data_IF_613099000473
#
_entry.id   IF_613099000473
#
_cell.length_a   1.000
_cell.length_b   1.000
_cell.length_c   1.000
_cell.angle_alpha   90.00
_cell.angle_beta   90.00
_cell.angle_gamma   90.00
#
_symmetry.space_group_name_H-M   'P 1'
#
loop_
_entity.id
_entity.type
_entity.pdbx_description
1 polymer ?
#
# COMPACT_ATOMS: atom_id res chain seq x y z
N UNK A 1 -60.92 -39.06 10.83
CA UNK A 1 -60.25 -39.25 9.22
C UNK A 1 -59.92 -37.52 9.20
N UNK A 2 -58.64 -37.19 9.60
CA UNK A 2 -58.22 -36.12 9.26
C UNK A 2 -56.44 -36.31 8.05
N UNK A 3 -56.03 -36.16 6.96
CA UNK A 3 -55.38 -36.17 6.77
C UNK A 3 -53.76 -35.04 7.00
N UNK A 4 -52.57 -35.47 7.06
CA UNK A 4 -51.54 -34.55 7.32
C UNK A 4 -51.44 -34.21 5.71
N UNK A 5 -50.87 -33.21 5.07
CA UNK A 5 -49.78 -33.14 3.93
C UNK A 5 -47.92 -33.69 4.17
N UNK A 6 -47.67 -33.75 2.88
CA UNK A 6 -46.40 -34.46 2.99
C UNK A 6 -45.66 -33.62 2.88
N UNK A 7 -44.27 -33.73 3.54
CA UNK A 7 -43.10 -33.10 3.79
C UNK A 7 -42.28 -32.64 2.84
N UNK A 8 -41.78 -30.92 2.86
CA UNK A 8 -41.37 -30.38 1.93
C UNK A 8 -39.78 -31.12 1.60
N UNK A 9 -39.49 -31.31 -0.07
CA UNK A 9 -38.50 -31.70 0.03
C UNK A 9 -37.14 -30.61 0.46
N UNK A 10 -36.25 -31.15 1.36
CA UNK A 10 -35.43 -30.13 2.08
C UNK A 10 -33.71 -30.45 0.71
N UNK A 11 -33.79 -29.93 -0.15
CA UNK A 11 -32.40 -30.06 -0.96
C UNK A 11 -31.37 -29.91 0.28
N UNK A 12 -30.77 -31.09 0.46
CA UNK A 12 -29.22 -30.87 1.15
C UNK A 12 -28.37 -30.82 -0.07
N UNK A 13 -28.18 -29.28 -0.27
CA UNK A 13 -26.63 -28.86 -0.94
C UNK A 13 -25.40 -29.39 -0.40
N UNK A 14 -24.94 -30.69 -0.53
CA UNK A 14 -23.56 -31.00 -0.14
C UNK A 14 -22.62 -30.02 -0.20
N UNK A 15 -21.70 -29.71 0.88
CA UNK A 15 -20.58 -29.08 0.78
C UNK A 15 -19.83 -29.84 -0.04
N UNK A 16 -19.64 -30.00 -1.21
CA UNK A 16 -18.43 -30.51 -2.35
C UNK A 16 -17.81 -29.36 -2.52
N UNK A 17 -16.35 -28.70 -1.96
CA UNK A 17 -15.56 -28.55 -3.10
C UNK A 17 -15.17 -27.40 -3.85
N UNK A 18 -15.58 -26.20 -3.31
CA UNK A 18 -15.18 -25.22 -4.12
C UNK A 18 -13.35 -24.48 -3.40
N UNK A 19 -12.70 -25.17 -2.80
CA UNK A 19 -11.40 -24.77 -2.21
C UNK A 19 -10.17 -24.81 -4.11
N UNK A 20 -10.40 -25.62 -4.48
CA UNK A 20 -9.81 -25.83 -5.59
C UNK A 20 -9.73 -25.20 -7.09
N UNK A 21 -10.85 -24.43 -7.25
CA UNK A 21 -11.02 -22.77 -8.08
C UNK A 21 -10.08 -22.46 -7.67
N UNK A 22 -9.88 -21.45 -6.36
CA UNK A 22 -9.65 -20.78 -5.85
C UNK A 22 -7.58 -20.74 -5.82
N UNK A 23 -7.36 -21.54 -5.63
CA UNK A 23 -5.79 -21.51 -5.74
C UNK A 23 -5.16 -21.49 -7.25
N UNK A 24 -5.67 -21.47 -8.57
CA UNK A 24 -5.59 -21.46 -9.75
C UNK A 24 -5.35 -20.05 -10.14
N UNK A 25 -6.02 -18.89 -9.47
CA UNK A 25 -5.79 -17.55 -9.87
C UNK A 25 -4.84 -16.63 -9.07
N UNK A 26 -4.39 -17.19 -8.02
CA UNK A 26 -2.94 -16.89 -7.49
C UNK A 26 -2.20 -17.14 -8.29
N UNK A 27 -1.87 -18.48 -8.36
CA UNK A 27 -0.50 -19.19 -9.28
C UNK A 27 -0.42 -19.20 -10.54
N UNK A 28 -1.28 -18.59 -11.18
CA UNK A 28 -1.01 -18.60 -12.81
C UNK A 28 -0.16 -17.54 -13.23
N UNK A 29 -0.20 -16.18 -12.37
CA UNK A 29 1.05 -15.28 -12.41
C UNK A 29 2.51 -15.38 -12.84
N UNK A 30 2.99 -16.53 -11.80
CA UNK A 30 4.23 -16.60 -11.82
C UNK A 30 5.34 -17.57 -12.57
N UNK A 31 5.00 -17.10 -13.98
CA UNK A 31 5.70 -17.37 -14.91
C UNK A 31 6.21 -17.25 -16.05
N UNK A 32 6.35 -15.65 -16.31
CA UNK A 32 6.52 -14.89 -17.27
C UNK A 32 7.39 -13.29 -16.82
N UNK A 33 8.83 -13.93 -15.99
CA UNK A 33 10.04 -12.57 -16.52
C UNK A 33 11.31 -13.52 -16.34
N UNK A 34 12.01 -14.02 -16.75
CA UNK A 34 13.06 -14.47 -16.48
C UNK A 34 13.85 -14.10 -17.84
N UNK A 35 14.90 -13.13 -17.81
CA UNK A 35 15.69 -12.56 -18.94
C UNK A 35 16.66 -12.21 -18.29
N UNK A 36 18.11 -12.48 -19.36
CA UNK A 36 19.48 -12.17 -18.74
C UNK A 36 20.20 -11.11 -19.49
N UNK A 37 21.48 -10.79 -18.94
CA UNK A 37 22.71 -10.22 -19.48
C UNK A 37 22.30 -9.03 -20.53
N UNK A 38 23.51 -8.32 -20.06
CA UNK A 38 24.94 -8.00 -19.35
C UNK A 38 25.42 -6.53 -19.58
N UNK A 39 26.67 -6.78 -18.02
CA UNK A 39 27.78 -5.50 -17.79
C UNK A 39 27.85 -4.47 -19.00
N UNK A 40 27.81 -3.40 -19.13
CA UNK A 40 29.94 -2.48 -19.27
C UNK A 40 29.65 -1.46 -19.43
N UNK A 41 30.75 -0.78 -18.44
CA UNK A 41 31.82 0.74 -18.71
C UNK A 41 31.24 2.00 -19.40
N UNK A 42 31.81 3.55 -18.34
CA UNK A 42 32.28 4.10 -18.16
C UNK A 42 32.03 5.65 -19.36
N UNK A 43 32.63 6.41 -18.47
CA UNK A 43 32.49 7.84 -18.63
C UNK A 43 32.07 8.83 -19.76
N UNK A 44 31.66 9.43 -19.57
CA UNK A 44 32.27 11.37 -19.83
C UNK A 44 31.37 12.40 -19.16
N UNK A 45 31.99 13.45 -18.15
CA UNK A 45 31.38 14.51 -18.11
C UNK A 45 31.21 15.54 -19.43
N UNK A 46 29.95 16.48 -19.35
CA UNK A 46 30.77 17.79 -19.69
C UNK A 46 30.10 18.89 -18.64
N UNK A 47 30.92 19.89 -18.63
CA UNK A 47 30.39 21.24 -17.98
C UNK A 47 29.49 22.20 -17.69
N UNK A 48 29.24 22.81 -16.67
CA UNK A 48 28.33 23.90 -16.31
C UNK A 48 28.02 24.72 -17.44
N UNK A 49 26.79 24.94 -18.05
CA UNK A 49 25.84 26.33 -18.24
C UNK A 49 24.61 26.71 -17.46
N UNK A 50 24.60 27.92 -16.89
CA UNK A 50 23.78 28.59 -16.27
C UNK A 50 22.90 28.70 -17.49
N UNK A 51 21.67 28.37 -17.15
CA UNK A 51 20.79 29.41 -18.00
C UNK A 51 19.50 29.00 -17.10
N UNK A 52 18.87 30.59 -16.81
CA UNK A 52 18.06 30.97 -16.21
C UNK A 52 16.86 31.15 -17.11
N UNK A 53 15.61 30.39 -17.36
CA UNK A 53 14.43 30.38 -18.11
C UNK A 53 13.42 30.43 -16.63
N UNK A 54 13.19 31.26 -16.66
CA UNK A 54 11.45 31.29 -16.45
C UNK A 54 10.54 31.48 -17.46
N UNK A 55 9.12 30.92 -17.17
CA UNK A 55 8.19 30.70 -17.70
C UNK A 55 7.99 29.89 -19.02
N UNK A 56 8.33 28.77 -19.03
CA UNK A 56 7.57 28.07 -19.84
C UNK A 56 6.56 26.83 -19.23
N UNK A 57 5.77 27.06 -18.84
CA UNK A 57 4.77 26.78 -18.31
C UNK A 57 4.04 25.65 -19.41
N UNK A 58 4.42 24.94 -19.91
CA UNK A 58 3.88 23.89 -20.96
C UNK A 58 3.08 22.77 -19.91
N UNK A 59 1.72 23.10 -19.64
CA UNK A 59 1.28 22.00 -18.94
C UNK A 59 1.81 20.74 -20.13
N UNK A 60 2.64 20.23 -20.00
CA UNK A 60 3.16 18.35 -20.20
C UNK A 60 1.79 17.37 -20.48
N UNK A 61 1.87 17.20 -21.35
CA UNK A 61 0.61 15.71 -21.54
C UNK A 61 1.31 14.84 -20.41
N UNK A 62 0.38 14.23 -19.63
CA UNK A 62 0.42 13.69 -18.05
C UNK A 62 1.92 12.82 -18.52
N UNK A 63 2.65 13.09 -18.31
CA UNK A 63 3.84 11.88 -17.85
C UNK A 63 4.29 11.68 -16.44
N UNK A 64 5.02 10.72 -16.71
CA UNK A 64 5.47 9.79 -15.73
C UNK A 64 6.02 10.41 -14.26
N UNK A 65 5.36 10.51 -13.06
CA UNK A 65 6.04 11.78 -12.16
C UNK A 65 7.35 11.58 -11.86
N UNK A 66 8.08 12.54 -11.38
CA UNK A 66 9.13 12.93 -11.05
C UNK A 66 10.01 12.11 -10.09
N UNK A 67 8.65 11.58 -9.08
CA UNK A 67 9.48 10.75 -8.24
C UNK A 67 9.53 9.67 -8.32
N UNK A 68 8.73 9.17 -9.59
CA UNK A 68 8.40 7.81 -9.63
C UNK A 68 9.89 7.73 -10.63
N UNK A 69 10.00 8.31 -11.01
CA UNK A 69 10.97 8.16 -12.07
C UNK A 69 12.66 8.12 -11.34
N UNK A 70 12.63 9.05 -10.09
CA UNK A 70 13.71 9.19 -8.82
C UNK A 70 14.12 7.90 -8.56
N UNK A 71 12.48 7.37 -8.53
CA UNK A 71 13.10 6.13 -7.69
C UNK A 71 12.98 4.68 -8.65
N UNK A 72 12.76 4.22 -9.56
CA UNK A 72 12.73 3.45 -10.46
C UNK A 72 13.93 2.27 -10.44
N UNK A 73 15.42 2.90 -9.69
CA UNK A 73 16.57 2.14 -9.79
C UNK A 73 16.82 1.47 -8.35
N UNK A 74 15.78 1.61 -7.51
CA UNK A 74 15.49 1.17 -6.28
C UNK A 74 14.79 -0.43 -6.27
N UNK A 75 15.26 -1.34 -5.86
CA UNK A 75 14.64 -2.61 -5.47
C UNK A 75 13.29 -2.29 -5.25
N UNK A 76 11.84 -2.45 -5.69
CA UNK A 76 11.34 -2.69 -5.38
C UNK A 76 10.05 -4.12 -4.36
N UNK A 77 9.39 -3.69 -3.68
CA UNK A 77 8.63 -4.32 -2.61
C UNK A 77 7.29 -5.37 -3.74
N UNK A 78 6.52 -6.47 -3.89
CA UNK A 78 5.58 -6.71 -3.99
C UNK A 78 3.99 -6.74 -2.85
N UNK A 79 3.35 -6.31 -2.99
CA UNK A 79 2.55 -5.91 -1.79
C UNK A 79 1.93 -7.70 -1.69
N UNK A 80 1.54 -8.42 -2.43
CA UNK A 80 1.50 -9.80 -2.01
C UNK A 80 2.28 -10.63 -1.05
N UNK A 81 3.65 -10.48 -1.50
CA UNK A 81 4.68 -10.99 -0.85
C UNK A 81 4.75 -10.43 1.04
N UNK A 82 4.14 -8.83 1.27
CA UNK A 82 3.88 -8.40 2.32
C UNK A 82 2.97 -8.90 2.47
N UNK A 83 1.85 -9.24 2.07
CA UNK A 83 -0.14 -9.20 2.70
C UNK A 83 -0.23 -11.02 3.11
N UNK A 84 1.22 -11.90 2.79
CA UNK A 84 1.85 -13.11 2.68
C UNK A 84 2.12 -13.42 3.95
N UNK A 85 3.31 -12.85 4.10
CA UNK A 85 4.25 -11.98 5.76
C UNK A 85 2.94 -12.19 6.73
N UNK A 86 2.07 -10.92 6.26
CA UNK A 86 1.20 -10.57 7.47
C UNK A 86 0.10 -11.68 7.52
N UNK A 87 0.18 -12.66 6.75
CA UNK A 87 -1.31 -13.66 7.34
C UNK A 87 -0.22 -14.83 7.84
N UNK A 88 0.66 -14.53 7.83
CA UNK A 88 1.68 -15.74 8.68
C UNK A 88 1.85 -15.37 10.24
N UNK A 89 1.40 -13.93 10.40
CA UNK A 89 1.50 -13.54 12.13
C UNK A 89 -0.14 -13.58 12.59
N UNK A 90 -0.29 -14.02 14.06
CA UNK A 90 -1.11 -14.28 14.66
C UNK A 90 -1.46 -12.89 14.90
N UNK A 91 -0.78 -11.76 15.65
CA UNK A 91 -1.28 -11.05 16.29
C UNK A 91 -1.28 -9.78 15.68
N UNK A 92 -1.64 -10.16 14.48
CA UNK A 92 -2.07 -8.87 13.58
C UNK A 92 -4.03 -8.65 13.45
N UNK A 93 -4.48 -7.57 13.59
CA UNK A 93 -5.72 -7.70 13.50
C UNK A 93 -5.98 -6.41 12.47
N UNK A 94 -7.20 -6.10 11.66
CA UNK A 94 -7.79 -5.26 11.23
C UNK A 94 -8.94 -4.38 12.43
N UNK A 95 -9.18 -2.63 12.21
CA UNK A 95 -9.77 -2.14 12.47
C UNK A 95 -10.72 -1.59 11.56
N UNK A 96 -11.79 -1.74 11.13
CA UNK A 96 -12.22 -1.58 9.87
C UNK A 96 -13.42 0.47 9.86
N UNK A 97 -13.55 0.83 8.84
CA UNK A 97 -13.88 2.34 9.56
C UNK A 97 -15.11 2.10 10.32
N UNK A 98 -15.08 3.12 11.41
CA UNK A 98 -16.09 3.59 12.10
C UNK A 98 -16.12 2.32 13.00
N UNK A 99 -15.08 1.14 13.43
CA UNK A 99 -15.26 0.62 14.29
C UNK A 99 -14.01 0.52 15.34
N UNK A 100 -14.58 -0.48 16.61
CA UNK A 100 -13.07 -0.29 17.50
C UNK A 100 -12.86 -2.27 17.04
N UNK A 101 -14.07 -2.57 16.56
CA UNK A 101 -14.01 -4.62 16.62
C UNK A 101 -12.49 -4.60 15.98
N UNK A 102 -12.01 -5.47 16.25
CA UNK A 102 -10.62 -6.06 16.20
C UNK A 102 -11.15 -7.56 15.26
N UNK A 103 -11.14 -7.42 14.25
CA UNK A 103 -11.44 -8.44 12.83
C UNK A 103 -9.76 -9.20 13.14
N UNK A 104 -9.42 -10.30 13.20
CA UNK A 104 -8.10 -10.76 12.84
C UNK A 104 -7.62 -10.82 10.74
N UNK A 105 -6.86 -10.55 10.85
CA UNK A 105 -6.23 -10.31 9.55
C UNK A 105 -6.63 -11.35 8.57
N UNK A 106 -6.21 -12.75 9.08
CA UNK A 106 -6.17 -13.59 7.77
C UNK A 106 -7.92 -13.91 7.30
N UNK A 107 -9.13 -13.39 8.39
CA UNK A 107 -10.79 -12.91 7.48
C UNK A 107 -10.48 -12.27 6.87
N UNK A 108 -9.64 -11.28 6.42
CA UNK A 108 -10.09 -10.34 5.08
C UNK A 108 -9.06 -9.68 4.56
N UNK A 109 -8.03 -10.76 4.18
CA UNK A 109 -6.90 -10.34 3.55
C UNK A 109 -7.56 -10.82 1.59
N UNK A 110 -8.64 -11.19 1.70
CA UNK A 110 -9.11 -11.80 -0.01
C UNK A 110 -9.52 -10.57 -0.25
N UNK A 111 -10.24 -9.20 0.34
CA UNK A 111 -10.81 -8.63 0.33
C UNK A 111 -10.21 -7.10 -0.16
N UNK A 112 -9.41 -7.34 -0.04
CA UNK A 112 -8.25 -5.64 -0.93
C UNK A 112 -8.18 -6.17 -2.39
N UNK A 113 -8.30 -4.73 -2.75
CA UNK A 113 -8.37 -4.41 -4.20
C UNK A 113 -7.02 -3.90 -4.74
N UNK A 114 -6.93 -3.52 -5.96
CA UNK A 114 -4.95 -3.08 -6.39
C UNK A 114 -6.00 -1.98 -7.21
N UNK A 115 -5.26 -0.78 -7.46
CA UNK A 115 -4.16 -0.34 -6.90
C UNK A 115 -4.37 -0.32 -5.25
N UNK A 116 -3.16 -0.16 -4.29
CA UNK A 116 -3.34 -0.10 -3.11
C UNK A 116 -1.95 0.70 -2.62
N UNK A 117 -2.39 1.33 -1.60
CA UNK A 117 -1.55 2.51 -0.62
C UNK A 117 -1.39 2.08 0.81
N UNK A 118 -0.50 1.77 0.91
CA UNK A 118 0.22 1.58 2.87
C UNK A 118 0.63 2.81 3.36
N UNK A 119 -0.14 3.01 4.00
CA UNK A 119 0.35 4.38 5.28
C UNK A 119 0.69 3.89 6.39
N UNK A 120 1.70 3.57 6.60
CA UNK A 120 3.10 3.30 8.03
C UNK A 120 2.99 4.72 8.95
N UNK A 121 2.36 4.52 9.51
CA UNK A 121 2.52 5.68 11.15
C UNK A 121 2.57 5.31 12.51
N UNK A 122 3.31 6.19 12.96
CA UNK A 122 3.92 5.66 15.24
C UNK A 122 2.21 6.54 15.57
N UNK A 123 3.06 7.00 16.84
CA UNK A 123 1.85 7.52 17.49
C UNK A 123 1.81 8.69 18.07
N UNK A 124 2.51 9.30 17.14
CA UNK A 124 3.08 10.88 17.03
C UNK A 124 1.85 11.57 16.88
N UNK A 125 0.98 12.92 17.10
CA UNK A 125 0.36 13.93 16.36
C UNK A 125 0.53 14.28 15.15
N UNK A 126 1.99 13.93 14.68
CA UNK A 126 2.63 14.22 13.49
C UNK A 126 2.16 13.29 12.06
N UNK A 127 2.42 12.06 12.61
CA UNK A 127 1.59 11.19 11.98
C UNK A 127 0.40 10.81 11.37
N UNK A 128 -0.44 11.35 12.44
CA UNK A 128 -2.20 11.56 11.94
C UNK A 128 -2.32 12.28 11.13
N UNK A 129 -1.55 13.35 10.83
CA UNK A 129 -2.07 14.46 9.74
C UNK A 129 -1.22 13.80 8.18
N UNK A 130 -1.03 12.88 8.48
CA UNK A 130 -0.41 11.58 7.14
C UNK A 130 -1.54 10.83 7.16
N UNK A 131 -2.27 10.61 8.07
CA UNK A 131 -3.50 9.60 7.73
C UNK A 131 -4.58 10.63 7.22
N UNK A 132 -4.72 11.98 7.85
CA UNK A 132 -5.99 12.66 7.35
C UNK A 132 -5.77 13.35 6.02
N UNK A 133 -4.40 13.16 5.07
CA UNK A 133 -4.44 14.00 3.96
C UNK A 133 -4.58 12.56 2.51
N UNK A 134 -4.25 11.14 3.65
CA UNK A 134 -5.27 9.87 2.93
C UNK A 134 -6.58 10.30 2.73
N UNK A 135 -7.47 10.26 4.05
CA UNK A 135 -8.71 10.66 3.79
C UNK A 135 -9.16 11.67 2.86
N UNK A 136 -8.56 12.43 2.88
CA UNK A 136 -8.88 13.93 1.99
C UNK A 136 -8.81 13.65 0.33
N UNK A 137 -8.16 12.48 -0.07
CA UNK A 137 -8.07 11.81 -1.52
C UNK A 137 -8.44 10.92 -2.09
N UNK A 138 -8.86 11.81 -3.32
CA UNK A 138 -9.86 10.40 -4.34
C UNK A 138 -9.32 9.64 -5.21
N UNK A 139 -8.84 8.46 -4.19
CA UNK A 139 -8.26 7.11 -5.08
C UNK A 139 -9.10 6.25 -5.29
N UNK A 140 -8.95 5.93 -6.30
CA UNK A 140 -9.94 4.34 -6.87
C UNK A 140 -9.43 3.45 -6.54
N UNK A 141 -9.06 2.91 -5.52
CA UNK A 141 -7.93 1.83 -4.96
C UNK A 141 -8.15 1.44 -3.78
N UNK A 142 -7.48 0.83 -2.57
CA UNK A 142 -7.38 0.42 -1.42
C UNK A 142 -6.39 1.79 -0.89
N UNK A 143 -7.17 1.91 0.51
CA UNK A 143 -5.95 2.39 1.07
C UNK A 143 -6.30 1.55 2.08
N UNK A 144 -4.87 1.40 3.24
CA UNK A 144 -4.80 0.94 4.24
C UNK A 144 -3.43 1.45 5.04
N UNK A 145 -4.09 1.62 6.60
CA UNK A 145 -3.38 2.33 7.48
C UNK A 145 -2.48 1.00 8.00
N UNK A 146 -1.35 1.64 8.78
CA UNK A 146 -0.65 0.24 9.29
C UNK A 146 0.16 0.77 10.41
N UNK A 147 -0.05 0.55 11.56
CA UNK A 147 0.68 0.81 12.88
C UNK A 147 0.87 -0.18 13.85
N UNK A 148 1.67 -0.39 14.83
CA UNK A 148 1.92 -1.47 15.92
C UNK A 148 0.91 -1.37 16.83
N UNK A 149 0.45 -0.07 17.28
CA UNK A 149 -0.59 0.52 18.17
C UNK A 149 -1.42 1.18 17.81
N UNK A 150 -3.15 0.92 17.76
CA UNK A 150 -3.98 1.39 17.96
C UNK A 150 -5.24 1.19 18.62
N UNK A 151 -5.32 2.22 19.82
CA UNK A 151 -6.36 1.58 20.96
C UNK A 151 -7.71 2.35 21.30
N UNK A 152 -7.55 3.40 19.92
CA UNK A 152 -8.76 4.15 19.84
C UNK A 152 -9.79 3.39 18.53
N UNK A 153 -11.08 3.83 18.53
CA UNK A 153 -11.85 3.90 17.74
C UNK A 153 -11.57 4.10 16.28
N UNK A 154 -11.62 3.54 15.41
CA UNK A 154 -11.00 4.00 13.75
C UNK A 154 -11.92 4.80 13.30
N UNK A 155 -11.54 6.46 13.16
CA UNK A 155 -12.34 7.29 12.78
C UNK A 155 -11.96 7.40 11.36
N UNK A 156 -11.55 6.58 10.44
CA UNK A 156 -10.71 6.39 9.48
C UNK A 156 -12.50 6.24 8.15
N UNK A 157 -11.70 6.78 6.97
CA UNK A 157 -12.79 5.68 5.67
C UNK A 157 -12.23 4.78 5.47
N UNK A 158 -10.86 4.09 5.97
CA UNK A 158 -10.06 2.87 5.10
C UNK A 158 -9.67 2.47 6.32
N UNK A 159 -9.56 0.68 6.28
CA UNK A 159 -9.53 0.06 7.35
C UNK A 159 -7.53 0.23 7.96
N UNK A 160 -7.50 0.38 9.19
CA UNK A 160 -6.33 0.03 10.01
C UNK A 160 -5.96 -1.40 10.26
N UNK A 161 -4.88 -1.62 9.78
CA UNK A 161 -3.92 -2.94 10.46
C UNK A 161 -3.17 -2.33 11.76
N UNK A 162 -3.20 -3.07 12.35
CA UNK A 162 -2.20 -3.19 13.86
C UNK A 162 -1.38 -4.36 13.54
N UNK A 163 -0.26 -4.35 13.57
CA UNK A 163 0.77 -5.18 13.71
C UNK A 163 2.09 -5.02 14.30
N UNK A 164 1.32 -5.74 15.57
CA UNK A 164 1.58 -5.44 16.90
C UNK A 164 3.32 -5.72 17.38
N UNK A 165 3.43 -6.80 16.83
CA UNK A 165 5.25 -7.02 16.56
C UNK A 165 5.58 -6.31 15.85
N UNK A 166 5.30 -5.25 14.63
CA UNK A 166 5.95 -4.36 13.82
C UNK A 166 6.81 -5.66 12.66
N UNK A 167 5.77 -6.54 11.85
CA UNK A 167 6.53 -7.28 11.27
C UNK A 167 6.60 -6.85 9.56
N UNK A 168 5.66 -6.31 9.25
CA UNK A 168 5.96 -5.25 8.20
C UNK A 168 6.95 -4.02 8.70
N UNK A 169 6.96 -3.59 9.19
CA UNK A 169 7.91 -2.66 9.51
C UNK A 169 9.46 -3.46 9.31
N UNK A 170 9.50 -4.16 9.83
CA UNK A 170 10.91 -5.20 9.83
C UNK A 170 11.25 -5.45 8.39
N UNK A 171 10.03 -6.28 8.15
CA UNK A 171 10.52 -6.75 6.33
C UNK A 171 10.71 -6.03 5.60
N UNK A 172 10.11 -4.08 5.30
CA UNK A 172 10.63 -3.33 4.94
C UNK A 172 11.44 -2.57 5.17
N UNK A 173 12.11 -2.85 6.45
CA UNK A 173 12.51 -1.69 6.80
C UNK A 173 12.27 -0.10 7.12
N UNK A 174 11.60 -0.25 7.22
CA UNK A 174 10.75 0.76 8.23
C UNK A 174 10.64 0.73 9.66
N UNK A 175 11.19 0.40 10.57
CA UNK A 175 10.90 0.29 11.94
C UNK A 175 11.94 1.80 12.71
N UNK A 176 11.09 2.39 13.50
CA UNK A 176 11.35 3.71 14.17
C UNK A 176 12.48 2.93 14.85
N UNK A 177 13.29 3.64 14.94
CA UNK A 177 14.87 3.24 16.08
C UNK A 177 14.46 3.81 17.51
N UNK A 178 14.00 4.87 17.54
CA UNK A 178 13.33 5.49 18.94
C UNK A 178 11.72 4.66 19.73
N UNK A 179 10.88 4.18 18.64
CA UNK A 179 9.98 3.30 18.85
C UNK A 179 10.49 1.69 19.18
N UNK A 180 11.19 1.52 19.55
CA UNK A 180 11.67 0.33 20.28
C UNK A 180 11.75 -0.91 19.24
N UNK A 181 11.97 -0.22 17.98
CA UNK A 181 12.09 -1.39 16.85
C UNK A 181 10.50 -1.79 16.49
N UNK A 182 9.08 -1.32 17.32
CA UNK A 182 8.06 -2.18 16.84
C UNK A 182 7.10 -0.96 16.26
N UNK A 183 7.50 0.23 16.40
CA UNK A 183 6.58 1.47 15.46
C UNK A 183 7.20 1.63 14.46
N UNK A 184 6.51 1.62 13.17
CA UNK A 184 6.60 1.75 11.80
C UNK A 184 7.25 3.80 11.61
N UNK A 185 8.40 4.40 11.25
CA UNK A 185 8.65 5.35 10.26
C UNK A 185 7.59 5.93 9.47
N UNK A 186 6.92 6.90 9.81
CA UNK A 186 5.80 7.38 8.87
C UNK A 186 6.44 7.41 7.20
N UNK A 187 5.10 7.00 6.79
CA UNK A 187 5.80 6.52 5.42
C UNK A 187 4.62 5.90 4.65
N UNK A 188 5.00 6.26 3.45
CA UNK A 188 3.67 5.86 2.13
C UNK A 188 4.35 5.23 0.96
N UNK A 189 3.55 4.24 0.74
CA UNK A 189 3.93 3.18 -0.13
C UNK A 189 2.93 2.62 -1.13
N UNK A 190 2.84 3.05 -2.35
CA UNK A 190 1.81 2.81 -3.05
C UNK A 190 1.90 1.92 -4.31
N UNK A 191 1.35 0.99 -4.76
CA UNK A 191 1.24 -0.07 -5.08
C UNK A 191 0.56 -0.27 -6.67
N UNK A 192 1.00 -0.24 -7.72
CA UNK A 192 0.32 -0.53 -8.91
C UNK A 192 -0.97 -1.71 -9.13
N UNK A 193 -2.24 -1.65 -10.22
CA UNK A 193 -2.90 -2.74 -10.27
C UNK A 193 -2.02 -3.97 -10.42
N UNK A 194 -0.84 -4.22 -10.77
CA UNK A 194 -0.25 -5.70 -10.60
C UNK A 194 0.15 -6.26 -9.45
N UNK A 195 0.19 -5.09 -8.25
CA UNK A 195 0.70 -4.99 -6.91
C UNK A 195 2.09 -4.56 -6.72
N UNK A 196 2.79 -4.07 -7.76
CA UNK A 196 4.52 -3.91 -7.56
C UNK A 196 4.74 -2.24 -6.96
N UNK A 197 5.60 -2.28 -5.66
CA UNK A 197 6.14 -0.38 -5.51
C UNK A 197 6.04 -0.18 -6.98
N UNK A 198 5.31 1.45 -7.00
CA UNK A 198 5.58 2.40 -7.75
C UNK A 198 6.51 3.27 -7.13
N UNK A 199 6.23 3.87 -5.55
CA UNK A 199 6.92 4.81 -4.88
C UNK A 199 6.79 4.68 -3.09
N UNK A 200 7.99 4.58 -2.93
CA UNK A 200 7.81 4.52 -1.43
C UNK A 200 8.59 6.15 -0.71
N UNK A 201 7.82 6.51 -0.42
CA UNK A 201 8.10 8.28 0.24
C UNK A 201 8.11 8.02 2.01
N UNK A 202 9.44 8.01 2.03
CA UNK A 202 9.71 8.22 3.19
C UNK A 202 9.17 9.60 4.47
N UNK A 203 8.32 9.78 5.21
CA UNK A 203 8.16 11.00 5.61
C UNK A 203 8.64 11.37 6.27
N UNK A 204 9.94 12.54 6.79
CA UNK A 204 10.46 13.21 7.83
C UNK A 204 9.52 13.69 8.90
N UNK A 205 10.03 14.36 10.02
CA UNK A 205 9.59 14.87 11.19
C UNK A 205 9.09 16.42 10.73
N UNK A 206 9.32 16.72 9.38
CA UNK A 206 9.23 18.34 8.47
C UNK A 206 8.05 17.81 7.30
N UNK A 207 6.77 17.33 7.50
CA UNK A 207 5.92 17.67 6.16
C UNK A 207 5.70 18.80 5.04
N UNK A 208 6.48 19.72 5.97
CA UNK A 208 6.57 21.04 5.25
C UNK A 208 7.67 20.85 4.10
N UNK A 209 8.57 19.98 3.76
CA UNK A 209 9.75 19.78 3.01
C UNK A 209 9.86 17.99 2.25
N UNK A 210 9.80 17.80 1.67
CA UNK A 210 9.78 16.59 1.17
C UNK A 210 11.31 16.84 0.16
N UNK A 211 11.65 15.54 0.23
CA UNK A 211 13.42 15.44 -0.84
C UNK A 211 13.62 15.94 -1.60
N UNK A 212 14.82 16.94 -1.54
CA UNK A 212 15.17 17.68 -2.31
C UNK A 212 14.58 18.61 -3.32
N UNK A 213 12.94 18.92 -3.60
CA UNK A 213 11.96 19.20 -4.02
C UNK A 213 11.11 20.61 -3.55
N UNK A 214 11.29 21.96 -4.07
CA UNK A 214 10.38 22.78 -3.71
C UNK A 214 8.71 22.60 -3.17
N UNK A 215 8.59 20.96 -4.01
CA UNK A 215 7.09 20.23 -3.93
C UNK A 215 6.67 19.80 -2.37
N UNK A 216 5.11 19.98 -2.04
CA UNK A 216 4.83 19.38 -0.74
C UNK A 216 4.51 17.81 -1.01
N UNK A 217 4.23 17.46 0.11
CA UNK A 217 4.09 15.98 0.26
C UNK A 217 2.53 15.84 -0.60
N UNK A 218 1.84 16.96 -0.04
CA UNK A 218 0.41 16.79 -0.76
C UNK A 218 0.33 16.81 -2.31
N UNK A 219 1.33 17.34 -3.01
CA UNK A 219 1.15 17.86 -4.27
C UNK A 219 1.90 16.35 -5.17
N UNK A 220 3.19 15.83 -4.25
CA UNK A 220 3.80 14.56 -4.76
C UNK A 220 3.00 13.76 -4.86
N UNK A 221 2.07 13.61 -3.46
CA UNK A 221 1.04 12.24 -3.33
C UNK A 221 -0.03 12.39 -4.81
N UNK A 222 -0.54 13.60 -4.84
CA UNK A 222 -1.53 13.81 -6.07
C UNK A 222 -0.98 13.21 -7.56
N UNK A 223 0.29 13.66 -7.87
CA UNK A 223 0.82 13.68 -9.10
C UNK A 223 0.83 12.05 -9.27
N UNK A 224 0.99 11.39 -8.46
CA UNK A 224 1.34 9.70 -8.10
C UNK A 224 -0.12 9.22 -8.26
N UNK A 225 -1.13 9.66 -7.30
CA UNK A 225 -2.76 9.19 -7.26
C UNK A 225 -3.09 9.36 -9.31
N UNK A 226 -2.90 10.64 -9.45
CA UNK A 226 -3.20 10.71 -10.79
C UNK A 226 -2.36 10.04 -12.05
N UNK A 227 -1.27 9.91 -12.06
CA UNK A 227 -0.66 8.94 -13.05
C UNK A 227 -1.52 7.08 -12.56
N UNK A 228 -1.90 6.81 -11.54
CA UNK A 228 -2.18 5.37 -11.22
C UNK A 228 -3.35 5.55 -11.39
N UNK A 229 -4.11 6.63 -11.49
CA UNK A 229 -5.94 6.60 -12.45
C UNK A 229 -5.93 6.50 -13.55
N UNK A 230 -4.71 7.48 -14.45
CA UNK A 230 -4.59 7.18 -15.81
C UNK A 230 -4.14 6.02 -16.27
N UNK A 231 -3.42 5.09 -15.60
CA UNK A 231 -2.72 3.79 -16.18
C UNK A 231 -3.15 2.58 -15.50
#
# INVERSE_FOLDING_TARGET
>A
MHTMPPASTQLQISALDLSNAFELSWTRKRRHAAYDVPDSAKKSRPSSVCSSSSDFVQKQPRGIPDVVIRQAHFAKSNVFELLDTANASEDMYFLEPGSSLKIPFNQRVSSFSLPMILTFFGVSKVDYQLLDLMTDSQFEGCVLGVTSNYEAKNNYNFPILVDTRGVLARHLHLSDPLGGGTYPLASVMIFDRQGVELVKILVNYDYKKYYSSDNSLREVFQDVLEYINAH
#
